data_IF_496329741416
#
_entry.id   IF_496329741416
#
_cell.length_a   1.000
_cell.length_b   1.000
_cell.length_c   1.000
_cell.angle_alpha   90.00
_cell.angle_beta   90.00
_cell.angle_gamma   90.00
#
_symmetry.space_group_name_H-M   'P 1'
#
loop_
_entity.id
_entity.type
_entity.pdbx_description
1 polymer ?
#
# COMPACT_ATOMS: atom_id res chain seq x y z
N UNK A 1 -2.80 19.52 7.10
CA UNK A 1 -3.34 17.93 7.02
C UNK A 1 -2.71 17.21 6.45
N UNK A 2 -1.58 16.14 6.81
CA UNK A 2 -0.75 15.60 6.00
C UNK A 2 -1.26 13.93 4.76
N UNK A 3 -1.49 14.16 4.05
CA UNK A 3 -1.88 13.02 3.79
C UNK A 3 -1.25 11.81 3.84
N UNK A 4 -1.23 11.27 4.64
CA UNK A 4 0.11 9.43 4.58
C UNK A 4 -0.56 8.86 3.45
N UNK A 5 0.23 8.20 2.84
CA UNK A 5 0.15 7.04 2.15
C UNK A 5 -0.29 5.78 2.58
N UNK A 6 -1.41 4.37 2.50
CA UNK A 6 -1.66 3.78 2.88
C UNK A 6 -1.37 2.26 1.68
N UNK A 7 -0.83 1.25 2.05
CA UNK A 7 -0.75 0.47 1.00
C UNK A 7 -1.81 -1.01 1.52
N UNK A 8 -1.96 -0.94 0.24
CA UNK A 8 -2.74 -2.50 0.04
C UNK A 8 -2.45 -3.41 -0.46
N UNK A 9 -2.36 -4.50 0.18
CA UNK A 9 -1.21 -6.20 -0.33
C UNK A 9 -2.59 -7.05 -0.35
N UNK A 10 -2.05 -7.88 -1.22
CA UNK A 10 -3.44 -9.01 -1.43
C UNK A 10 -2.44 -9.78 -2.28
N UNK A 11 -2.30 -11.33 -1.84
CA UNK A 11 -2.10 -12.68 -2.12
C UNK A 11 -0.87 -12.57 -1.29
N UNK A 12 -0.78 -11.86 -0.03
CA UNK A 12 0.69 -12.17 1.07
C UNK A 12 0.07 -12.77 2.06
N UNK A 13 0.01 -14.02 2.89
CA UNK A 13 -0.45 -14.00 4.16
C UNK A 13 -0.06 -13.68 5.30
N UNK A 14 0.98 -13.16 5.40
CA UNK A 14 1.73 -11.63 6.12
C UNK A 14 2.67 -11.19 5.43
N UNK A 15 2.38 -9.88 6.19
CA UNK A 15 3.57 -8.95 5.71
C UNK A 15 4.00 -8.20 7.00
N UNK A 16 5.86 -8.69 6.54
CA UNK A 16 6.41 -7.78 7.49
C UNK A 16 6.88 -6.52 7.20
N UNK A 17 6.50 -5.40 7.86
CA UNK A 17 5.78 -4.08 8.22
C UNK A 17 7.92 -3.76 8.04
N UNK A 18 8.59 -3.98 9.11
CA UNK A 18 9.86 -3.39 9.00
C UNK A 18 10.88 -4.00 7.65
N UNK A 19 10.37 -5.33 7.25
CA UNK A 19 11.89 -5.48 6.74
C UNK A 19 10.85 -4.68 4.73
N UNK A 20 9.73 -4.86 4.26
CA UNK A 20 9.36 -3.30 3.75
C UNK A 20 9.31 -1.99 3.73
N UNK A 21 9.62 -1.58 4.50
CA UNK A 21 10.24 -0.15 5.48
C UNK A 21 11.47 -0.21 4.69
N UNK A 22 12.44 -1.08 5.31
CA UNK A 22 14.16 -1.18 5.06
C UNK A 22 14.29 -1.56 3.74
N UNK A 23 13.47 -2.00 2.85
CA UNK A 23 13.79 -2.22 1.70
C UNK A 23 13.18 -0.82 0.61
N UNK A 24 12.04 -0.19 1.06
CA UNK A 24 11.62 0.91 0.61
C UNK A 24 12.96 2.08 0.77
N UNK A 25 13.28 2.28 1.96
CA UNK A 25 14.31 2.92 2.51
C UNK A 25 15.29 3.09 1.53
N UNK A 26 16.17 1.80 1.28
CA UNK A 26 16.93 1.79 0.17
C UNK A 26 16.81 2.30 -1.04
N UNK A 27 15.60 2.41 -1.45
CA UNK A 27 15.58 3.30 -2.80
C UNK A 27 15.30 4.79 -2.42
N UNK A 28 14.63 5.34 -1.62
CA UNK A 28 15.10 6.98 -0.87
C UNK A 28 16.37 7.10 -0.91
N UNK A 29 17.03 6.58 0.01
CA UNK A 29 18.40 6.00 0.09
C UNK A 29 18.99 6.49 -1.55
N UNK A 30 18.86 5.69 -2.64
CA UNK A 30 19.17 5.57 -3.72
C UNK A 30 18.56 6.90 -4.93
N UNK A 31 18.21 7.53 -4.17
CA UNK A 31 16.88 8.62 -4.83
C UNK A 31 16.32 8.65 -5.53
N UNK A 32 15.72 7.04 -5.48
CA UNK A 32 14.64 6.77 -6.25
C UNK A 32 12.98 6.95 -6.13
N UNK A 33 12.47 7.47 -5.06
CA UNK A 33 11.55 7.43 -4.39
C UNK A 33 11.74 8.58 -2.69
N UNK A 34 10.83 9.75 -2.83
CA UNK A 34 10.85 10.07 -1.79
C UNK A 34 10.38 9.63 -0.64
N UNK A 35 11.16 9.76 0.68
CA UNK A 35 10.60 9.74 1.99
C UNK A 35 8.89 9.73 2.40
N UNK A 36 8.30 10.28 2.04
CA UNK A 36 7.25 10.85 2.12
C UNK A 36 6.65 9.62 0.84
N UNK A 37 6.34 8.62 0.32
CA UNK A 37 6.51 8.04 -0.56
C UNK A 37 5.79 6.30 0.39
N UNK A 38 7.03 6.67 1.50
CA UNK A 38 6.72 5.61 2.66
C UNK A 38 5.46 5.12 3.29
N UNK A 39 4.59 4.28 2.81
CA UNK A 39 3.45 4.29 3.37
C UNK A 39 3.54 3.93 5.00
N UNK A 40 2.20 4.91 5.56
CA UNK A 40 2.44 4.74 7.14
C UNK A 40 1.66 2.98 7.47
N UNK A 41 0.85 3.18 7.10
CA UNK A 41 0.13 1.69 7.38
C UNK A 41 -0.01 0.57 5.81
N UNK A 42 -0.20 -0.77 6.43
CA UNK A 42 0.22 -1.71 5.44
C UNK A 42 -1.13 -2.66 5.80
N UNK A 43 -2.00 -2.24 4.97
CA UNK A 43 -3.42 -3.43 4.76
C UNK A 43 -3.46 -4.86 3.70
N UNK A 44 -3.30 -5.49 4.31
CA UNK A 44 -3.61 -7.15 3.75
C UNK A 44 -4.70 -7.29 3.82
N UNK A 45 -5.39 -7.16 2.17
CA UNK A 45 -6.53 -7.83 1.84
C UNK A 45 -6.82 -9.22 1.22
N UNK A 46 -7.54 -9.99 1.36
CA UNK A 46 -7.94 -11.38 0.28
C UNK A 46 -7.57 -10.94 -0.71
N UNK A 47 -8.93 -9.92 -1.56
CA UNK A 47 -8.82 -10.01 -2.80
C UNK A 47 -9.03 -7.89 -3.12
N UNK A 48 -8.38 -7.72 -3.76
CA UNK A 48 -9.30 -6.52 -4.29
C UNK A 48 -10.48 -6.76 -5.33
N UNK A 49 -11.09 -5.91 -4.95
CA UNK A 49 -12.48 -6.05 -6.10
C UNK A 49 -12.51 -5.63 -7.16
N UNK A 50 -12.55 -6.48 -8.26
CA UNK A 50 -12.83 -5.67 -9.68
C UNK A 50 -13.91 -5.60 -9.80
N UNK A 51 -14.36 -4.62 -11.27
CA UNK A 51 -15.00 -4.09 -11.62
C UNK A 51 -15.12 -5.23 -13.08
N UNK A 52 -16.56 -4.63 -13.69
CA UNK A 52 -16.76 -5.96 -14.70
C UNK A 52 -15.66 -5.61 -15.99
N UNK A 53 -14.93 -4.74 -15.91
CA UNK A 53 -13.92 -4.90 -17.42
C UNK A 53 -12.47 -5.65 -16.58
N UNK A 54 -12.39 -5.72 -15.13
CA UNK A 54 -11.40 -6.34 -15.03
C UNK A 54 -9.92 -5.21 -13.72
N UNK A 55 -10.67 -4.12 -13.97
CA UNK A 55 -10.07 -2.78 -13.18
C UNK A 55 -10.43 -3.22 -11.95
N UNK A 56 -9.30 -2.59 -11.11
CA UNK A 56 -9.43 -2.89 -9.32
C UNK A 56 -10.26 -1.70 -9.08
N UNK A 57 -11.51 -1.64 -8.15
CA UNK A 57 -12.04 -0.37 -7.75
C UNK A 57 -11.55 -0.60 -6.61
N UNK A 58 -10.87 1.13 -6.32
CA UNK A 58 -10.52 1.75 -5.24
C UNK A 58 -12.13 2.38 -4.37
N UNK A 59 -12.94 2.36 -4.67
CA UNK A 59 -14.25 2.53 -4.14
C UNK A 59 -14.58 2.15 -2.82
N UNK A 60 -14.68 0.48 -3.24
CA UNK A 60 -14.37 -0.36 -2.06
C UNK A 60 -13.79 -0.27 -0.94
N UNK A 61 -12.01 0.09 -1.38
CA UNK A 61 -11.16 0.38 -0.26
C UNK A 61 -11.54 1.90 0.54
N UNK A 62 -12.05 2.83 -0.32
CA UNK A 62 -11.77 4.26 0.16
C UNK A 62 -13.39 3.88 1.42
N UNK A 63 -14.25 3.01 1.05
CA UNK A 63 -15.67 2.92 1.95
C UNK A 63 -15.47 1.98 3.21
N UNK A 64 -14.47 1.13 3.10
CA UNK A 64 -14.09 0.14 3.82
C UNK A 64 -12.66 0.67 5.33
N UNK A 65 -12.55 2.31 4.75
CA UNK A 65 -11.14 2.46 5.58
C UNK A 65 -11.87 3.49 5.96
N UNK A 66 -12.77 4.19 5.58
CA UNK A 66 -13.29 5.67 5.96
C UNK A 66 -14.01 5.44 7.60
#
# INVERSE_FOLDING_TARGET
>A
MGERPVAFLTGLKAIDRNAINQHLMKFVESGRIAKFWIPDDYVVIDAFEKTSTGKIDKKPLKARFS
#
